data_IF_277573415142
#
_entry.id   IF_277573415142
#
_cell.length_a   1.000
_cell.length_b   1.000
_cell.length_c   1.000
_cell.angle_alpha   90.00
_cell.angle_beta   90.00
_cell.angle_gamma   90.00
#
_symmetry.space_group_name_H-M   'P 1'
#
loop_
_entity.id
_entity.type
_entity.pdbx_description
1 polymer ?
#
# COMPACT_ATOMS: atom_id res chain seq x y z
N UNK A 1 -6.11 -10.48 12.11
CA UNK A 1 -7.59 -10.61 11.74
C UNK A 1 -8.41 -10.03 12.94
N UNK A 2 -9.35 -9.34 13.21
CA UNK A 2 -10.51 -8.60 14.00
C UNK A 2 -11.62 -9.72 13.91
N UNK A 3 -11.78 -10.36 14.17
CA UNK A 3 -12.77 -11.43 13.95
C UNK A 3 -14.05 -11.13 15.00
N UNK A 4 -14.79 -9.70 14.43
CA UNK A 4 -16.12 -9.81 15.05
C UNK A 4 -17.17 -10.77 15.62
N UNK A 5 -16.96 -10.90 16.55
CA UNK A 5 -17.72 -12.72 17.26
C UNK A 5 -19.70 -11.89 17.56
N UNK A 6 -20.48 -12.20 16.75
CA UNK A 6 -21.34 -11.50 17.00
C UNK A 6 -22.31 -13.08 17.60
N UNK A 7 -22.87 -13.15 19.22
CA UNK A 7 -23.67 -14.01 19.77
C UNK A 7 -24.94 -13.29 19.38
N UNK A 8 -25.25 -14.25 18.33
CA UNK A 8 -26.99 -13.91 17.79
C UNK A 8 -27.86 -14.34 18.99
N UNK A 9 -27.61 -15.83 19.36
CA UNK A 9 -28.81 -16.61 20.91
C UNK A 9 -28.42 -15.51 21.53
N UNK A 10 -27.55 -15.09 22.26
CA UNK A 10 -27.77 -14.01 22.93
C UNK A 10 -28.12 -12.60 23.02
N UNK A 11 -27.94 -12.17 21.68
CA UNK A 11 -28.73 -10.96 21.29
C UNK A 11 -30.32 -11.49 21.46
N UNK A 12 -30.71 -12.02 20.74
CA UNK A 12 -32.39 -12.67 20.41
C UNK A 12 -33.02 -12.71 21.80
N UNK A 13 -31.91 -13.64 22.62
CA UNK A 13 -32.46 -13.29 24.27
C UNK A 13 -32.72 -11.99 24.84
N UNK A 14 -31.62 -11.13 24.58
CA UNK A 14 -31.71 -10.06 25.16
C UNK A 14 -33.22 -9.35 24.57
N UNK A 15 -33.61 -9.56 23.65
CA UNK A 15 -34.36 -8.72 23.12
C UNK A 15 -35.74 -9.39 23.41
N UNK A 16 -35.94 -10.46 23.52
CA UNK A 16 -36.93 -10.81 24.23
C UNK A 16 -37.02 -10.88 26.02
N UNK A 17 -35.94 -10.60 25.90
CA UNK A 17 -36.04 -9.90 28.27
C UNK A 17 -36.69 -8.25 27.67
N UNK A 18 -36.72 -7.98 26.61
CA UNK A 18 -36.85 -6.49 26.50
C UNK A 18 -38.59 -6.49 26.14
N UNK A 19 -39.02 -7.96 25.92
CA UNK A 19 -40.17 -8.20 25.51
C UNK A 19 -40.54 -7.88 23.88
N UNK A 20 -39.60 -8.11 23.17
CA UNK A 20 -39.69 -8.28 21.80
C UNK A 20 -40.05 -9.96 21.32
N UNK A 21 -41.22 -10.36 20.64
CA UNK A 21 -41.70 -11.68 20.68
C UNK A 21 -40.63 -12.05 20.28
N UNK A 22 -40.46 -13.50 20.39
CA UNK A 22 -39.15 -14.18 19.93
C UNK A 22 -38.49 -14.48 18.15
N UNK A 23 -40.23 -14.73 17.32
CA UNK A 23 -39.98 -14.82 16.40
C UNK A 23 -39.51 -13.24 15.75
N UNK A 24 -39.70 -12.39 16.00
CA UNK A 24 -38.87 -11.06 15.71
C UNK A 24 -37.34 -11.03 16.37
N UNK A 25 -37.44 -11.05 17.58
CA UNK A 25 -35.94 -11.38 18.06
C UNK A 25 -35.10 -11.86 17.39
N UNK A 26 -34.91 -13.21 17.19
CA UNK A 26 -34.65 -13.73 16.11
C UNK A 26 -33.99 -13.50 14.70
N UNK A 27 -35.16 -12.83 13.72
CA UNK A 27 -35.38 -12.19 12.96
C UNK A 27 -34.28 -11.22 12.51
N UNK A 28 -34.13 -10.43 14.06
CA UNK A 28 -33.19 -8.93 14.00
C UNK A 28 -32.17 -9.57 14.10
N UNK A 29 -31.54 -10.80 15.22
CA UNK A 29 -30.30 -10.90 15.41
C UNK A 29 -29.76 -11.65 14.48
N UNK A 30 -30.76 -12.55 13.17
CA UNK A 30 -30.10 -13.39 12.21
C UNK A 30 -29.71 -11.86 11.09
N UNK A 31 -31.01 -10.88 10.92
CA UNK A 31 -30.58 -9.87 9.86
C UNK A 31 -28.88 -8.97 10.55
N UNK A 32 -28.88 -8.94 11.70
CA UNK A 32 -27.69 -8.02 12.01
C UNK A 32 -26.56 -8.58 12.25
N UNK A 33 -26.77 -10.03 12.40
CA UNK A 33 -25.60 -10.99 11.89
C UNK A 33 -24.73 -11.05 10.82
N UNK A 34 -26.14 -11.26 9.46
CA UNK A 34 -25.71 -10.78 8.06
C UNK A 34 -24.94 -9.67 7.61
N UNK A 35 -25.49 -8.41 7.96
CA UNK A 35 -24.70 -7.34 8.28
C UNK A 35 -23.26 -7.61 8.57
N UNK A 36 -23.23 -7.65 9.60
CA UNK A 36 -21.68 -7.60 10.42
C UNK A 36 -21.11 -8.62 9.68
N UNK A 37 -21.54 -9.77 9.18
CA UNK A 37 -20.40 -10.74 8.09
C UNK A 37 -20.19 -10.42 7.27
N UNK A 38 -20.99 -9.39 6.20
CA UNK A 38 -21.10 -8.73 4.73
C UNK A 38 -19.98 -7.65 5.34
N UNK A 39 -20.33 -6.73 6.28
CA UNK A 39 -19.22 -5.67 6.35
C UNK A 39 -17.91 -5.73 7.19
N UNK A 40 -17.54 -7.03 7.16
CA UNK A 40 -16.43 -7.64 7.82
C UNK A 40 -15.77 -8.05 6.59
N UNK A 41 -16.21 -8.17 5.83
CA UNK A 41 -15.46 -8.40 4.57
C UNK A 41 -14.46 -6.94 3.90
N UNK A 42 -15.82 -6.28 3.82
CA UNK A 42 -15.36 -5.08 3.10
C UNK A 42 -14.37 -4.23 4.08
N UNK A 43 -14.24 -4.69 5.16
CA UNK A 43 -12.92 -3.91 6.64
C UNK A 43 -11.92 -4.73 5.79
N UNK A 44 -11.74 -6.08 5.50
CA UNK A 44 -10.45 -6.45 4.64
C UNK A 44 -10.15 -6.21 3.35
N UNK A 45 -11.22 -5.83 2.75
CA UNK A 45 -10.34 -5.26 1.63
C UNK A 45 -9.67 -3.87 1.83
N UNK A 46 -10.23 -2.88 2.57
CA UNK A 46 -9.56 -1.82 2.73
C UNK A 46 -8.12 -1.95 3.50
N UNK A 47 -8.20 -3.26 4.83
CA UNK A 47 -6.91 -3.32 4.75
C UNK A 47 -5.85 -3.88 3.92
N UNK A 48 -6.07 -4.77 2.73
CA UNK A 48 -5.43 -5.15 1.88
C UNK A 48 -5.26 -3.78 1.13
N UNK A 49 -5.81 -3.08 0.62
CA UNK A 49 -5.38 -1.84 -0.34
C UNK A 49 -4.66 -0.74 0.46
N UNK A 50 -4.61 -0.94 1.77
CA UNK A 50 -3.49 0.14 2.37
C UNK A 50 -2.39 -0.43 2.53
N UNK A 51 -2.23 -1.70 2.81
CA UNK A 51 -1.10 -2.44 2.67
C UNK A 51 -0.32 -2.74 1.47
N UNK A 52 -1.05 -2.83 0.19
CA UNK A 52 -0.59 -2.52 -1.14
C UNK A 52 0.10 -1.17 -1.55
N UNK A 53 -0.97 -0.68 -1.52
CA UNK A 53 -0.33 1.31 -0.69
C UNK A 53 1.05 1.42 -0.31
N UNK A 54 1.22 0.70 0.68
CA UNK A 54 2.87 0.74 1.43
C UNK A 54 3.41 0.13 0.44
N UNK A 55 3.31 -1.25 0.18
CA UNK A 55 4.73 -1.99 -0.58
C UNK A 55 4.62 -0.98 -2.01
N UNK A 56 3.87 -0.34 -2.50
CA UNK A 56 3.92 0.62 -3.81
C UNK A 56 4.69 1.88 -3.69
N UNK A 57 4.59 2.29 -2.26
CA UNK A 57 5.44 3.71 -2.07
C UNK A 57 7.03 2.84 -1.27
N UNK A 58 6.98 1.86 -0.81
CA UNK A 58 8.45 1.78 -0.90
C UNK A 58 9.09 1.38 -2.08
N UNK A 59 8.47 0.16 -2.68
CA UNK A 59 9.17 0.00 -4.57
C UNK A 59 9.47 1.49 -5.16
N UNK A 60 8.69 2.63 -4.90
CA UNK A 60 8.77 3.42 -5.25
C UNK A 60 9.82 4.36 -4.82
N UNK A 61 10.39 4.34 -3.42
CA UNK A 61 11.32 4.80 -2.78
C UNK A 61 12.43 4.16 -3.55
N UNK A 62 12.42 3.26 -3.33
CA UNK A 62 13.63 2.70 -4.06
C UNK A 62 13.91 2.89 -5.04
N UNK A 63 13.25 2.43 -6.07
CA UNK A 63 13.30 2.91 -7.82
C UNK A 63 13.99 4.34 -7.87
N UNK A 64 13.20 5.12 -7.35
CA UNK A 64 13.68 6.12 -7.49
C UNK A 64 15.30 7.05 -6.98
N UNK A 65 15.65 5.91 -5.34
CA UNK A 65 16.62 5.93 -5.27
C UNK A 65 17.84 5.76 -6.23
N UNK A 66 17.55 4.41 -6.50
CA UNK A 66 18.56 3.72 -7.67
C UNK A 66 18.71 4.41 -8.97
N UNK A 67 17.05 4.95 -9.59
CA UNK A 67 17.13 5.62 -10.45
C UNK A 67 17.98 7.36 -10.28
N UNK A 68 18.20 8.00 -9.50
CA UNK A 68 19.06 8.82 -9.08
C UNK A 68 20.14 8.41 -9.00
N UNK A 69 20.58 7.79 -8.11
CA UNK A 69 22.11 7.39 -8.13
C UNK A 69 22.78 7.07 -9.80
N UNK A 70 22.06 6.37 -10.42
CA UNK A 70 22.14 5.93 -11.70
C UNK A 70 22.32 7.32 -12.95
N UNK A 71 21.55 7.97 -12.48
CA UNK A 71 21.58 9.59 -13.05
C UNK A 71 22.98 9.89 -12.66
N UNK A 72 22.83 9.98 -11.55
CA UNK A 72 24.18 10.92 -11.03
C UNK A 72 25.63 10.35 -11.63
N UNK A 73 25.52 8.72 -11.23
CA UNK A 73 27.22 7.95 -12.13
C UNK A 73 27.12 8.10 -13.45
N UNK A 74 26.04 8.12 -14.45
CA UNK A 74 25.57 8.39 -15.90
C UNK A 74 26.23 9.73 -16.31
N UNK A 75 26.00 11.02 -15.54
CA UNK A 75 26.29 12.28 -15.57
C UNK A 75 27.72 12.41 -15.56
N UNK A 76 28.11 11.78 -14.40
CA UNK A 76 29.79 12.42 -13.98
C UNK A 76 30.61 11.16 -14.96
N UNK A 77 29.99 9.99 -15.58
CA UNK A 77 30.87 9.30 -16.96
C UNK A 77 30.74 10.18 -17.51
N UNK A 78 29.66 11.06 -18.26
CA UNK A 78 29.97 11.58 -19.52
C UNK A 78 30.24 12.97 -19.02
N UNK A 79 30.75 13.75 -17.80
CA UNK A 79 31.60 14.68 -17.99
C UNK A 79 33.03 14.18 -17.90
N UNK A 80 33.38 13.32 -17.26
CA UNK A 80 34.77 12.33 -17.16
C UNK A 80 35.08 12.20 -18.54
N UNK A 81 34.30 11.47 -19.39
CA UNK A 81 34.56 11.54 -20.74
C UNK A 81 34.73 12.45 -21.33
N UNK A 82 33.88 13.44 -21.45
CA UNK A 82 33.92 14.95 -22.14
C UNK A 82 35.13 16.00 -21.52
N UNK A 83 35.58 14.91 -20.60
CA UNK A 83 36.84 16.33 -20.36
C UNK A 83 38.26 15.67 -20.92
N UNK A 84 38.43 14.11 -20.56
CA UNK A 84 39.57 13.83 -21.56
C UNK A 84 39.59 13.86 -23.02
N UNK A 85 38.53 13.80 -23.43
CA UNK A 85 38.27 14.17 -25.06
C UNK A 85 38.84 15.73 -25.47
N UNK A 86 38.29 16.93 -24.22
CA UNK A 86 38.78 18.25 -24.64
C UNK A 86 40.50 18.07 -23.86
N UNK A 87 40.84 17.60 -23.46
CA UNK A 87 42.24 17.78 -22.94
C UNK A 87 43.12 17.01 -23.98
N UNK A 88 42.87 16.30 -25.05
CA UNK A 88 43.56 15.54 -25.58
C UNK A 88 43.22 16.28 -26.88
N UNK A 89 42.05 16.95 -27.40
CA UNK A 89 42.39 18.52 -28.16
C UNK A 89 43.02 19.39 -28.01
N UNK A 90 43.28 19.82 -26.67
CA UNK A 90 43.86 20.91 -26.14
C UNK A 90 45.32 20.31 -26.58
N UNK A 91 45.86 19.03 -26.40
CA UNK A 91 47.41 19.00 -26.55
C UNK A 91 47.56 18.86 -27.98
N UNK A 92 47.23 18.42 -28.79
CA UNK A 92 47.27 18.28 -29.74
C UNK A 92 47.07 19.52 -30.60
N UNK A 93 46.45 20.29 -30.19
CA UNK A 93 46.55 21.83 -30.66
C UNK A 93 47.80 23.04 -30.06
N UNK A 94 48.37 22.42 -28.86
CA UNK A 94 49.07 23.23 -28.41
C UNK A 94 50.41 22.63 -28.84
N UNK A 95 50.82 21.50 -29.44
CA UNK A 95 52.06 20.68 -29.99
C UNK A 95 52.33 21.75 -31.24
N UNK A 96 53.13 22.53 -31.48
CA UNK A 96 53.76 22.80 -32.45
C UNK A 96 54.21 22.08 -33.58
N UNK A 97 53.63 21.70 -34.81
CA UNK A 97 54.49 21.12 -35.82
C UNK A 97 55.26 21.90 -36.76
#
# INVERSE_FOLDING_TARGET
MTTITFDTLKYAERLEKAGIPREHAKAEAEALADVLASNAQDLSTKTDIALMHSEMREMRTEINGELKLLRWMVGMSIALSTGTIALLAKLVFILPH
#
